data_IF_397501125992
#
_entry.id   IF_397501125992
#
_cell.length_a   1.000
_cell.length_b   1.000
_cell.length_c   1.000
_cell.angle_alpha   90.00
_cell.angle_beta   90.00
_cell.angle_gamma   90.00
#
_symmetry.space_group_name_H-M   'P 1'
#
loop_
_entity.id
_entity.type
_entity.pdbx_description
1 polymer ?
#
# COMPACT_ATOMS: atom_id res chain seq x y z
N UNK A 1 16.55 10.21 -23.81
CA UNK A 1 16.10 10.46 -22.89
C UNK A 1 14.71 10.21 -21.97
N UNK A 2 14.33 9.06 -21.52
CA UNK A 2 13.61 8.09 -21.59
C UNK A 2 12.07 8.26 -20.71
N UNK A 3 11.22 9.06 -21.06
CA UNK A 3 10.07 9.28 -20.12
C UNK A 3 9.67 8.08 -19.24
N UNK A 4 10.05 6.94 -18.64
CA UNK A 4 9.25 6.00 -18.67
C UNK A 4 9.67 6.22 -17.00
N UNK A 5 10.72 6.79 -16.70
CA UNK A 5 11.18 6.81 -15.09
C UNK A 5 10.14 7.89 -14.36
N UNK A 6 9.23 8.55 -14.92
CA UNK A 6 8.53 9.46 -14.28
C UNK A 6 6.95 9.04 -14.77
N UNK A 7 6.93 7.98 -15.12
CA UNK A 7 5.31 7.47 -15.19
C UNK A 7 4.79 7.15 -14.05
N UNK A 8 3.53 7.72 -13.39
CA UNK A 8 2.70 7.90 -12.32
C UNK A 8 2.19 6.62 -12.26
N UNK A 9 2.74 6.01 -11.07
CA UNK A 9 2.65 4.69 -10.44
C UNK A 9 1.32 4.39 -9.46
N UNK A 10 0.60 3.38 -10.10
CA UNK A 10 -1.29 3.14 -9.27
C UNK A 10 -0.62 2.93 -8.10
N UNK A 11 -1.26 3.01 -6.98
CA UNK A 11 -1.17 1.95 -5.97
C UNK A 11 -2.37 2.14 -5.08
N UNK A 12 -3.05 0.67 -4.90
CA UNK A 12 -4.40 0.76 -4.61
C UNK A 12 -4.26 -0.12 -2.56
N UNK A 13 -5.15 0.47 -2.16
CA UNK A 13 -5.46 0.70 -0.93
C UNK A 13 -7.37 -0.07 -0.67
N UNK A 14 -7.02 -1.01 -0.57
CA UNK A 14 -9.17 -1.65 -0.31
C UNK A 14 -9.44 -1.36 -2.13
N UNK A 15 -10.39 -0.62 -2.08
CA UNK A 15 -11.04 0.07 -3.15
C UNK A 15 -10.30 1.48 -3.95
N UNK A 16 -10.05 1.60 -3.10
CA UNK A 16 -9.22 3.60 -3.92
C UNK A 16 -7.79 2.97 -4.51
N UNK A 17 -7.93 3.76 -5.59
CA UNK A 17 -6.37 3.55 -6.05
C UNK A 17 -6.07 5.21 -6.04
N UNK A 18 -4.57 4.92 -5.74
CA UNK A 18 -3.83 6.30 -5.74
C UNK A 18 -2.57 6.23 -6.60
N UNK A 19 -2.51 7.72 -7.57
CA UNK A 19 -1.71 8.10 -8.35
C UNK A 19 -0.73 8.49 -7.70
N UNK A 20 1.00 7.65 -7.52
CA UNK A 20 2.08 8.87 -7.11
C UNK A 20 2.77 8.95 -8.39
N UNK A 21 3.40 10.14 -7.96
CA UNK A 21 4.03 10.91 -9.05
C UNK A 21 5.38 10.54 -8.25
N UNK A 22 6.40 10.01 -8.90
CA UNK A 22 7.70 9.42 -8.35
C UNK A 22 8.71 10.89 -7.98
N UNK A 23 7.88 11.93 -8.63
CA UNK A 23 8.73 13.13 -8.31
C UNK A 23 8.66 13.64 -6.91
N UNK A 24 7.26 13.77 -6.81
CA UNK A 24 6.94 14.07 -5.53
C UNK A 24 7.59 13.64 -4.30
N UNK A 25 8.09 12.18 -4.14
CA UNK A 25 8.66 11.71 -3.60
C UNK A 25 10.38 11.59 -3.78
N UNK A 26 10.84 12.60 -3.99
CA UNK A 26 12.29 13.03 -5.26
C UNK A 26 13.21 11.38 -5.72
N UNK A 27 12.38 11.20 -6.46
CA UNK A 27 12.70 9.91 -7.38
C UNK A 27 13.79 10.61 -8.29
N UNK A 28 15.36 9.56 -8.31
CA UNK A 28 16.03 10.58 -9.08
C UNK A 28 17.08 9.15 -9.54
N UNK A 29 17.06 9.13 -10.76
CA UNK A 29 18.05 7.97 -11.65
C UNK A 29 19.44 8.69 -11.61
N UNK A 30 20.56 7.29 -11.07
CA UNK A 30 22.10 7.37 -10.41
C UNK A 30 22.34 7.25 -12.05
N UNK A 31 22.00 8.26 -13.21
CA UNK A 31 23.08 7.20 -14.64
C UNK A 31 24.23 7.61 -14.32
N UNK A 32 24.82 8.32 -13.64
CA UNK A 32 26.42 8.30 -13.48
C UNK A 32 26.90 6.92 -12.95
N UNK A 33 26.40 6.76 -11.81
CA UNK A 33 26.42 5.21 -11.65
C UNK A 33 26.05 3.85 -12.16
N UNK A 34 25.03 4.34 -13.13
CA UNK A 34 24.66 3.21 -14.27
C UNK A 34 25.84 3.28 -15.09
N UNK A 35 26.32 4.34 -15.19
CA UNK A 35 27.07 4.14 -16.52
C UNK A 35 28.52 3.95 -15.77
N UNK A 36 29.02 3.71 -14.87
CA UNK A 36 29.98 3.04 -14.17
C UNK A 36 29.95 1.88 -14.16
N UNK A 37 28.61 0.87 -13.57
CA UNK A 37 28.47 -0.18 -13.67
C UNK A 37 28.70 -0.75 -14.72
N UNK A 38 28.06 -0.31 -16.24
CA UNK A 38 28.22 -0.77 -17.29
C UNK A 38 29.60 -0.71 -18.02
N UNK A 39 30.08 0.33 -17.49
CA UNK A 39 31.75 0.32 -18.20
C UNK A 39 32.91 -1.18 -17.28
N UNK A 40 31.88 -1.89 -16.42
CA UNK A 40 32.50 -3.17 -16.37
C UNK A 40 32.52 -4.00 -17.54
N UNK A 41 31.36 -3.83 -18.60
CA UNK A 41 31.14 -4.55 -19.34
C UNK A 41 31.93 -4.26 -20.79
N UNK A 42 32.95 -3.45 -20.58
CA UNK A 42 33.83 -2.81 -21.74
C UNK A 42 35.44 -3.27 -20.88
N UNK A 43 35.86 -4.08 -20.32
CA UNK A 43 36.59 -4.37 -19.23
C UNK A 43 37.01 -5.79 -19.18
N UNK A 44 38.01 -6.62 -19.65
CA UNK A 44 38.62 -7.95 -18.83
C UNK A 44 38.23 -8.83 -19.85
N UNK A 45 37.48 -10.05 -19.38
CA UNK A 45 36.83 -11.57 -20.75
C UNK A 45 35.59 -10.87 -21.43
N UNK A 46 34.50 -10.38 -20.74
CA UNK A 46 33.36 -9.41 -20.95
C UNK A 46 33.51 -8.66 -22.14
N UNK A 47 34.76 -7.70 -22.50
CA UNK A 47 35.30 -7.10 -23.26
C UNK A 47 35.39 -7.95 -24.59
N UNK A 48 36.27 -9.00 -24.63
CA UNK A 48 37.13 -9.90 -25.44
C UNK A 48 36.02 -10.79 -25.87
N UNK A 49 34.54 -11.08 -25.35
CA UNK A 49 33.60 -11.99 -25.85
C UNK A 49 32.88 -10.76 -26.91
N UNK A 50 32.66 -9.90 -26.53
CA UNK A 50 31.77 -8.65 -27.49
C UNK A 50 32.62 -8.49 -28.93
N UNK A 51 34.22 -8.36 -28.78
CA UNK A 51 35.21 -8.08 -29.67
C UNK A 51 35.12 -9.23 -30.60
N UNK A 52 35.33 -10.93 -29.72
CA UNK A 52 35.17 -12.23 -30.83
C UNK A 52 33.97 -11.96 -31.86
N UNK A 53 32.53 -11.76 -30.88
CA UNK A 53 31.44 -11.97 -31.68
C UNK A 53 30.97 -10.73 -32.76
N UNK A 54 32.05 -9.80 -32.57
CA UNK A 54 31.50 -8.52 -33.70
C UNK A 54 32.73 -8.68 -35.04
N UNK A 55 33.65 -9.18 -34.93
CA UNK A 55 34.48 -10.06 -36.08
C UNK A 55 34.50 -11.12 -36.60
N UNK A 56 33.50 -11.62 -35.89
CA UNK A 56 32.75 -12.67 -36.62
C UNK A 56 31.71 -13.15 -37.03
N UNK A 57 30.96 -11.65 -36.87
CA UNK A 57 29.73 -11.79 -37.30
C UNK A 57 28.48 -12.27 -36.35
N UNK A 58 28.57 -12.39 -35.16
CA UNK A 58 27.60 -12.89 -34.41
C UNK A 58 26.91 -12.13 -33.38
N UNK A 59 25.44 -12.34 -33.79
CA UNK A 59 24.84 -11.81 -32.40
C UNK A 59 25.35 -10.84 -31.41
N UNK A 60 25.41 -9.91 -30.84
CA UNK A 60 25.53 -9.22 -29.90
C UNK A 60 24.58 -9.51 -28.36
N UNK A 61 24.94 -10.19 -27.56
CA UNK A 61 24.25 -10.40 -26.28
C UNK A 61 23.72 -9.42 -25.55
N UNK A 62 22.70 -9.61 -24.96
CA UNK A 62 21.75 -8.01 -24.38
C UNK A 62 22.26 -8.01 -22.83
N UNK A 63 23.05 -7.61 -22.34
CA UNK A 63 23.39 -7.36 -20.94
C UNK A 63 22.23 -6.12 -19.99
N UNK A 64 22.24 -6.53 -19.06
CA UNK A 64 21.57 -5.92 -18.04
C UNK A 64 22.58 -5.32 -17.05
N UNK A 65 22.41 -4.00 -17.49
CA UNK A 65 22.71 -2.58 -16.24
C UNK A 65 21.89 -2.83 -15.21
N UNK A 66 21.86 -2.90 -13.97
CA UNK A 66 20.97 -2.60 -12.73
C UNK A 66 20.87 -0.80 -12.77
N UNK A 67 19.21 -0.59 -12.98
CA UNK A 67 19.15 0.84 -12.71
C UNK A 67 19.25 0.87 -10.85
N UNK A 68 20.20 2.52 -11.31
CA UNK A 68 20.77 2.82 -9.60
C UNK A 68 19.25 4.00 -9.50
N UNK A 69 18.88 4.06 -8.42
CA UNK A 69 17.90 5.61 -7.85
C UNK A 69 18.07 5.68 -7.00
N UNK A 70 17.67 7.21 -6.50
CA UNK A 70 17.39 7.25 -5.19
C UNK A 70 16.23 7.85 -4.74
N UNK A 71 15.77 7.63 -3.69
CA UNK A 71 13.98 8.26 -2.93
C UNK A 71 14.29 8.73 -1.69
N UNK A 72 13.21 9.42 -1.52
CA UNK A 72 12.94 9.95 -0.34
C UNK A 72 12.02 8.88 0.76
N UNK A 73 12.78 7.92 0.88
CA UNK A 73 12.14 6.86 1.71
C UNK A 73 10.90 7.37 3.15
N UNK A 74 11.34 8.78 3.35
CA UNK A 74 11.20 9.06 4.82
C UNK A 74 9.61 10.01 4.43
N UNK A 75 9.68 10.35 3.66
CA UNK A 75 8.52 11.02 2.40
C UNK A 75 7.51 10.07 2.07
N UNK A 76 8.15 9.46 1.65
CA UNK A 76 7.18 7.69 1.21
C UNK A 76 6.47 7.41 2.33
N UNK A 77 7.13 7.15 3.14
CA UNK A 77 6.44 6.54 4.93
C UNK A 77 5.48 7.48 5.22
N UNK A 78 5.95 8.62 5.43
CA UNK A 78 4.39 9.77 5.91
C UNK A 78 3.44 9.95 4.95
N UNK A 79 3.41 9.80 3.81
CA UNK A 79 2.29 9.54 2.85
C UNK A 79 1.41 8.42 3.15
N UNK A 80 2.48 7.32 3.65
CA UNK A 80 1.65 5.73 3.34
C UNK A 80 0.78 6.17 5.15
N UNK A 81 1.50 7.35 5.35
CA UNK A 81 1.11 7.27 7.25
C UNK A 81 -0.36 8.14 7.44
N UNK A 82 -0.45 9.05 6.46
CA UNK A 82 -1.44 9.88 6.04
C UNK A 82 -2.79 8.71 5.79
N UNK A 83 -2.56 7.99 4.74
CA UNK A 83 -3.12 6.97 4.41
C UNK A 83 -3.88 6.31 5.23
N UNK A 84 -3.12 5.78 5.77
CA UNK A 84 -3.36 5.05 7.25
C UNK A 84 -4.61 5.18 7.84
N UNK A 85 -4.15 6.42 8.53
CA UNK A 85 -5.52 7.31 9.00
C UNK A 85 -6.54 7.73 8.52
N UNK A 86 -6.46 7.71 7.00
CA UNK A 86 -7.54 8.08 6.18
C UNK A 86 -9.18 6.58 5.93
N UNK A 87 -8.20 5.87 5.94
CA UNK A 87 -8.26 4.31 5.32
C UNK A 87 -9.03 3.57 6.79
N UNK A 88 -7.87 3.53 7.72
CA UNK A 88 -7.73 2.29 8.90
C UNK A 88 -9.04 2.74 9.06
N UNK A 89 -9.93 0.90 9.67
CA UNK A 89 -11.24 1.11 10.21
C UNK A 89 -10.89 -0.11 10.90
N UNK A 90 -11.55 0.15 12.16
CA UNK A 90 -11.52 -0.42 13.47
C UNK A 90 -12.84 -1.19 13.43
N UNK A 91 -11.82 -2.83 14.02
CA UNK A 91 -12.90 -3.71 13.75
C UNK A 91 -14.38 -3.80 14.35
N UNK A 92 -15.54 -4.18 13.99
CA UNK A 92 -16.81 -4.12 14.49
C UNK A 92 -17.47 -5.19 15.28
N UNK A 93 -17.49 -5.38 16.77
CA UNK A 93 -17.75 -6.59 17.44
C UNK A 93 -19.18 -6.86 17.02
N UNK A 94 -19.50 -8.09 17.05
CA UNK A 94 -21.09 -8.82 17.10
C UNK A 94 -21.71 -8.13 18.15
N UNK A 95 -22.70 -7.91 17.98
CA UNK A 95 -23.87 -7.31 19.00
C UNK A 95 -25.17 -7.55 19.35
N UNK A 96 -25.80 -7.73 20.48
CA UNK A 96 -27.29 -8.06 19.83
C UNK A 96 -27.75 -6.66 19.76
N UNK A 97 -29.02 -6.18 18.90
CA UNK A 97 -29.44 -4.70 18.41
C UNK A 97 -30.85 -5.49 18.72
N UNK A 98 -31.50 -4.26 19.83
CA UNK A 98 -33.15 -4.07 19.76
C UNK A 98 -33.72 -3.75 18.00
N UNK A 99 -34.22 -4.26 17.44
CA UNK A 99 -34.85 -3.85 16.15
C UNK A 99 -35.94 -2.84 16.22
N UNK A 100 -36.57 -2.99 17.42
CA UNK A 100 -38.36 -2.42 17.88
C UNK A 100 -37.70 -1.45 18.61
N UNK A 101 -36.26 -0.93 19.16
CA UNK A 101 -35.69 0.24 20.02
C UNK A 101 -35.85 1.48 19.61
N UNK A 102 -36.88 2.50 19.05
CA UNK A 102 -36.59 3.73 18.61
C UNK A 102 -35.64 4.40 19.37
N UNK A 103 -34.72 5.45 18.91
CA UNK A 103 -33.72 5.95 19.19
C UNK A 103 -34.75 7.23 20.10
N UNK A 104 -35.82 7.20 20.37
CA UNK A 104 -36.27 8.89 20.90
C UNK A 104 -36.94 8.31 22.17
N UNK A 105 -36.93 6.97 22.63
CA UNK A 105 -37.60 6.37 23.57
C UNK A 105 -37.35 7.03 24.87
N UNK A 106 -38.18 7.70 25.86
CA UNK A 106 -37.78 8.24 26.34
C UNK A 106 -37.23 7.08 28.12
N UNK A 107 -36.39 7.41 28.82
CA UNK A 107 -36.16 7.13 29.79
C UNK A 107 -37.10 6.30 30.74
N UNK A 108 -37.24 4.75 30.35
CA UNK A 108 -37.81 4.20 31.50
C UNK A 108 -38.04 4.56 32.79
N UNK A 109 -39.14 5.45 33.34
CA UNK A 109 -39.01 5.66 34.74
C UNK A 109 -39.45 4.54 35.84
N UNK A 110 -38.20 4.61 36.75
CA UNK A 110 -38.54 3.71 38.19
C UNK A 110 -39.59 2.95 38.63
N UNK A 111 -39.73 2.04 38.38
CA UNK A 111 -41.07 1.34 38.47
C UNK A 111 -41.44 1.26 40.04
N UNK A 112 -42.43 2.25 40.71
CA UNK A 112 -42.85 1.96 42.42
C UNK A 112 -44.19 0.97 42.44
N UNK A 113 -44.16 -0.18 41.85
CA UNK A 113 -44.69 -1.39 42.11
C UNK A 113 -44.31 -2.48 42.31
N UNK A 114 -44.28 -3.73 43.02
CA UNK A 114 -43.99 -4.96 44.13
C UNK A 114 -43.84 -5.72 42.83
N UNK A 115 -42.54 -6.23 42.07
CA UNK A 115 -42.37 -7.25 41.21
C UNK A 115 -43.43 -7.08 39.96
N UNK A 116 -43.31 -6.13 39.46
CA UNK A 116 -43.52 -6.22 37.70
C UNK A 116 -42.28 -6.84 37.02
N UNK A 117 -42.48 -8.87 36.98
CA UNK A 117 -41.60 -9.14 36.09
C UNK A 117 -41.20 -8.18 34.73
N UNK A 118 -40.03 -8.07 34.39
CA UNK A 118 -39.91 -7.52 32.64
C UNK A 118 -40.44 -8.31 32.38
N UNK A 119 -41.32 -7.27 31.12
CA UNK A 119 -41.88 -8.32 29.92
C UNK A 119 -40.28 -8.81 29.18
N UNK A 120 -40.32 -9.79 28.45
CA UNK A 120 -39.23 -10.50 27.68
C UNK A 120 -39.01 -9.56 26.42
N UNK A 121 -37.96 -8.76 26.00
CA UNK A 121 -37.59 -7.84 24.84
C UNK A 121 -38.28 -8.88 24.00
N UNK A 122 -39.04 -8.69 23.09
CA UNK A 122 -39.15 -9.05 21.17
C UNK A 122 -38.20 -8.26 20.36
N UNK A 123 -37.89 -8.85 19.32
CA UNK A 123 -37.15 -7.73 18.61
C UNK A 123 -35.75 -7.66 18.88
N UNK A 124 -35.10 -8.29 19.79
CA UNK A 124 -33.51 -8.91 19.60
C UNK A 124 -32.95 -9.68 18.58
N UNK A 125 -32.11 -8.92 17.83
CA UNK A 125 -31.88 -9.63 16.59
C UNK A 125 -30.02 -9.30 16.89
N UNK A 126 -29.25 -10.60 16.59
CA UNK A 126 -27.80 -10.53 16.46
C UNK A 126 -27.65 -10.23 15.10
N UNK A 127 -26.40 -9.32 15.32
CA UNK A 127 -26.11 -8.55 14.47
C UNK A 127 -24.32 -8.44 14.39
N UNK A 128 -24.16 -9.36 12.84
CA UNK A 128 -22.69 -10.39 12.87
C UNK A 128 -21.76 -8.95 12.98
N UNK A 129 -20.44 -9.06 13.64
CA UNK A 129 -19.27 -8.20 13.26
C UNK A 129 -18.91 -8.27 12.13
N UNK A 130 -18.14 -6.91 11.80
CA UNK A 130 -17.45 -7.07 10.56
C UNK A 130 -15.74 -6.58 10.93
N UNK A 131 -15.00 -7.65 10.25
CA UNK A 131 -13.33 -7.16 10.20
C UNK A 131 -13.08 -5.83 10.34
N UNK A 132 -12.18 -5.19 10.71
CA UNK A 132 -11.78 -4.14 10.43
C UNK A 132 -10.41 -4.13 9.84
N UNK A 133 -9.86 -3.10 8.91
CA UNK A 133 -8.81 -2.85 8.12
C UNK A 133 -7.76 -1.93 8.98
N UNK A 134 -6.51 -2.45 8.52
CA UNK A 134 -5.12 -1.91 9.11
C UNK A 134 -4.30 -2.07 8.06
N UNK A 135 -3.58 -0.49 7.50
CA UNK A 135 -2.33 -0.50 6.69
C UNK A 135 -0.87 -0.87 7.08
N UNK A 136 -0.22 -1.78 7.06
CA UNK A 136 0.67 -1.96 7.42
C UNK A 136 1.90 -1.20 6.70
N UNK A 137 2.40 -0.45 7.35
CA UNK A 137 3.49 0.46 6.73
C UNK A 137 4.72 0.05 6.21
N UNK A 138 5.53 -0.94 7.00
CA UNK A 138 6.51 -1.24 6.61
C UNK A 138 6.49 -1.63 5.19
N UNK A 139 5.47 -2.90 5.17
CA UNK A 139 5.24 -3.61 4.14
C UNK A 139 5.14 -3.22 3.00
N UNK A 140 3.91 -2.31 3.30
CA UNK A 140 3.43 -1.52 2.12
C UNK A 140 4.71 -0.24 1.40
N UNK A 141 5.50 0.23 2.20
CA UNK A 141 6.54 0.73 1.87
C UNK A 141 7.44 0.03 0.73
N UNK A 142 7.84 -1.14 1.46
CA UNK A 142 9.00 -2.40 0.87
C UNK A 142 8.19 -2.74 -0.25
N UNK A 143 6.70 -3.08 -0.53
CA UNK A 143 6.07 -3.44 -1.72
C UNK A 143 5.98 -2.42 -2.83
N UNK A 144 5.67 -0.70 -2.60
CA UNK A 144 6.25 0.31 -3.12
C UNK A 144 7.33 -0.05 -4.28
N UNK A 145 8.58 -0.09 -3.22
CA UNK A 145 9.90 0.28 -3.30
C UNK A 145 10.34 -0.72 -4.71
N UNK A 146 9.62 -2.12 -4.56
CA UNK A 146 9.76 -3.42 -5.20
C UNK A 146 9.46 -3.34 -6.03
#
# INVERSE_FOLDING_TARGET
>A
LDPIYHDLIGVRFQNRLFMLDPDDFGFQVDFDQMVADAERYLAGWEFVDIAVREAIGLPQQVRNVPVRYTIDEARLRAWVEELALQLNTAPIAARVVDAEANADAPATPTPVYPATVPQPRRGLQWTPGAPGYEIDIDASVARILA
#
